data_IF_885326055775
#
_entry.id   IF_885326055775
#
_cell.length_a   1.000
_cell.length_b   1.000
_cell.length_c   1.000
_cell.angle_alpha   90.00
_cell.angle_beta   90.00
_cell.angle_gamma   90.00
#
_symmetry.space_group_name_H-M   'P 1'
#
loop_
_entity.id
_entity.type
_entity.pdbx_description
1 polymer ?
#
# COMPACT_ATOMS: atom_id res chain seq x y z
N UNK A 1 -13.24 0.35 25.40
CA UNK A 1 -13.73 -1.16 25.92
C UNK A 1 -13.58 -1.67 24.51
N UNK A 2 -12.78 -2.69 24.34
CA UNK A 2 -11.80 -3.26 23.55
C UNK A 2 -13.02 -4.34 22.89
N UNK A 3 -13.30 -4.79 22.09
CA UNK A 3 -13.63 -6.02 22.00
C UNK A 3 -12.80 -7.50 21.75
N UNK A 4 -12.79 -8.20 22.98
CA UNK A 4 -12.46 -9.58 22.66
C UNK A 4 -12.84 -10.16 21.11
N UNK A 5 -11.71 -11.01 20.62
CA UNK A 5 -12.09 -12.22 19.37
C UNK A 5 -13.01 -12.64 19.89
N UNK A 6 -14.06 -13.63 19.08
CA UNK A 6 -14.54 -14.50 19.27
C UNK A 6 -13.52 -15.63 18.89
N UNK A 7 -13.75 -16.72 20.43
CA UNK A 7 -12.98 -17.85 20.33
C UNK A 7 -13.79 -19.01 19.22
N UNK A 8 -12.57 -19.27 18.59
CA UNK A 8 -12.73 -20.25 17.51
C UNK A 8 -13.29 -21.33 17.97
N UNK A 9 -14.60 -21.49 17.90
CA UNK A 9 -15.37 -22.95 18.32
C UNK A 9 -15.83 -23.74 17.26
N UNK A 10 -15.30 -24.60 17.97
CA UNK A 10 -15.03 -26.63 17.72
C UNK A 10 -15.57 -26.29 16.26
N UNK A 11 -15.44 -26.28 15.10
CA UNK A 11 -16.16 -27.11 13.90
C UNK A 11 -15.81 -28.52 13.64
N UNK A 12 -16.68 -28.64 14.80
CA UNK A 12 -17.28 -30.29 13.82
C UNK A 12 -16.50 -31.01 13.54
N UNK A 13 -15.94 -32.28 14.22
CA UNK A 13 -15.63 -33.46 13.65
C UNK A 13 -16.65 -34.26 14.09
N UNK A 14 -17.85 -34.40 13.75
CA UNK A 14 -19.03 -35.02 14.37
C UNK A 14 -19.49 -35.35 12.68
N UNK A 15 -19.67 -35.05 11.73
CA UNK A 15 -20.13 -35.43 10.81
C UNK A 15 -19.36 -36.49 9.73
N UNK A 16 -18.23 -37.00 9.82
CA UNK A 16 -17.50 -38.28 9.34
C UNK A 16 -18.06 -39.81 9.48
N UNK A 17 -17.89 -39.58 10.91
CA UNK A 17 -18.72 -41.01 11.61
C UNK A 17 -19.25 -41.17 11.89
N UNK A 18 -20.53 -40.77 11.35
CA UNK A 18 -22.09 -40.97 11.08
C UNK A 18 -22.44 -41.50 9.65
N UNK A 19 -21.66 -41.14 8.90
CA UNK A 19 -21.91 -41.06 7.58
C UNK A 19 -21.10 -42.16 7.35
N UNK A 20 -19.73 -42.79 7.44
CA UNK A 20 -19.09 -43.92 7.38
C UNK A 20 -19.63 -45.32 8.36
N UNK A 21 -20.31 -44.96 9.76
CA UNK A 21 -21.48 -45.97 10.28
C UNK A 21 -22.61 -46.53 9.58
N UNK A 22 -23.03 -45.09 8.38
CA UNK A 22 -23.77 -45.40 7.85
C UNK A 22 -23.44 -46.64 6.67
N UNK A 23 -22.64 -46.27 6.17
CA UNK A 23 -22.17 -46.74 4.67
C UNK A 23 -21.96 -48.17 5.23
N UNK A 24 -21.51 -48.36 6.48
CA UNK A 24 -20.99 -49.66 6.81
C UNK A 24 -22.29 -50.50 7.03
N UNK A 25 -23.26 -49.93 7.29
CA UNK A 25 -24.67 -50.74 7.96
C UNK A 25 -25.05 -51.01 6.76
N UNK A 26 -25.06 -50.04 5.59
CA UNK A 26 -25.79 -49.88 4.02
C UNK A 26 -24.99 -51.55 3.14
N UNK A 27 -24.01 -51.77 3.61
CA UNK A 27 -23.09 -52.80 3.56
C UNK A 27 -23.09 -54.02 3.69
N UNK A 28 -23.51 -54.52 5.36
CA UNK A 28 -24.05 -55.46 6.25
C UNK A 28 -25.19 -55.28 5.74
N UNK A 29 -26.52 -54.64 4.84
CA UNK A 29 -27.51 -54.88 4.71
C UNK A 29 -27.68 -55.87 3.39
N UNK A 30 -26.53 -55.28 2.45
CA UNK A 30 -26.27 -55.60 0.94
C UNK A 30 -26.31 -57.18 1.33
N UNK A 31 -24.88 -57.19 2.25
CA UNK A 31 -24.45 -58.91 2.19
C UNK A 31 -25.45 -59.82 2.73
N UNK A 32 -26.43 -59.06 3.90
CA UNK A 32 -27.61 -60.27 3.87
C UNK A 32 -28.48 -60.52 3.08
N UNK A 33 -28.74 -59.46 2.29
CA UNK A 33 -29.42 -59.83 0.59
C UNK A 33 -29.35 -60.62 0.03
N UNK A 34 -27.41 -60.61 -0.46
CA UNK A 34 -26.96 -61.23 -1.27
C UNK A 34 -26.96 -63.14 -0.77
N UNK A 35 -27.17 -63.36 0.66
CA UNK A 35 -26.50 -64.74 1.28
C UNK A 35 -28.43 -65.00 1.47
N UNK A 36 -29.29 -64.18 1.38
CA UNK A 36 -30.55 -64.27 1.43
C UNK A 36 -31.09 -65.28 -0.38
N UNK A 37 -30.51 -64.73 -0.97
CA UNK A 37 -30.96 -64.66 -2.57
C UNK A 37 -29.90 -65.89 -2.90
N UNK A 38 -28.68 -66.05 -2.66
CA UNK A 38 -27.86 -67.27 -2.68
C UNK A 38 -28.58 -68.59 -1.80
N UNK A 39 -29.26 -68.48 -0.88
CA UNK A 39 -29.66 -69.50 -0.43
C UNK A 39 -31.12 -69.80 -0.32
N UNK A 40 -31.80 -69.31 -0.92
CA UNK A 40 -33.42 -69.29 -1.06
C UNK A 40 -33.91 -70.08 -1.54
N UNK A 41 -32.64 -70.64 -2.65
CA UNK A 41 -33.00 -71.88 -3.41
C UNK A 41 -33.29 -73.45 -2.51
N UNK A 42 -32.61 -73.66 -1.73
CA UNK A 42 -32.45 -74.85 -0.16
C UNK A 42 -33.39 -74.27 0.97
N UNK A 43 -33.88 -73.29 0.66
CA UNK A 43 -34.39 -72.77 2.11
C UNK A 43 -35.72 -73.76 2.38
N UNK A 44 -35.68 -74.29 4.14
CA UNK A 44 -36.73 -74.87 4.90
C UNK A 44 -37.64 -73.92 5.04
N UNK A 45 -39.11 -74.74 5.05
CA UNK A 45 -39.93 -73.23 5.33
C UNK A 45 -39.46 -72.69 6.63
N UNK A 46 -39.66 -72.86 7.49
CA UNK A 46 -39.30 -72.85 9.06
C UNK A 46 -38.14 -71.51 8.75
N UNK A 47 -36.63 -71.59 7.80
CA UNK A 47 -36.03 -70.21 7.82
C UNK A 47 -36.40 -69.78 6.94
N UNK A 48 -37.52 -69.99 5.93
CA UNK A 48 -38.35 -68.70 5.49
C UNK A 48 -38.53 -67.57 6.70
N UNK A 49 -39.43 -68.46 7.28
CA UNK A 49 -40.29 -67.45 8.10
C UNK A 49 -39.37 -66.59 8.92
N UNK A 50 -38.44 -66.83 9.08
CA UNK A 50 -37.20 -66.28 10.14
C UNK A 50 -36.19 -65.34 9.17
N UNK A 51 -36.33 -65.74 7.66
CA UNK A 51 -35.67 -64.55 6.81
C UNK A 51 -36.58 -63.49 6.36
N UNK A 52 -37.98 -63.70 6.66
CA UNK A 52 -38.81 -62.74 6.55
C UNK A 52 -39.11 -61.38 7.70
N UNK A 53 -38.90 -62.11 9.06
CA UNK A 53 -38.66 -61.27 9.70
C UNK A 53 -36.91 -60.47 10.12
N UNK A 54 -36.27 -60.83 9.47
CA UNK A 54 -34.83 -60.20 9.53
C UNK A 54 -34.92 -59.23 8.13
N UNK A 55 -35.56 -59.52 7.07
CA UNK A 55 -35.76 -58.62 6.01
C UNK A 55 -36.93 -57.51 6.31
N UNK A 56 -37.79 -57.56 7.21
CA UNK A 56 -38.84 -56.75 7.36
C UNK A 56 -38.14 -55.86 8.36
N UNK A 57 -37.37 -56.40 9.13
CA UNK A 57 -36.07 -55.15 10.35
C UNK A 57 -34.90 -54.27 9.17
N UNK A 58 -34.76 -55.30 8.35
CA UNK A 58 -33.97 -54.41 7.53
C UNK A 58 -34.48 -53.15 6.84
N UNK A 59 -35.66 -53.49 6.50
CA UNK A 59 -36.42 -52.14 5.60
C UNK A 59 -36.63 -51.41 6.31
N UNK A 60 -37.29 -51.58 7.96
CA UNK A 60 -37.68 -50.86 9.19
C UNK A 60 -36.30 -49.59 8.84
N UNK A 61 -35.10 -50.47 9.21
CA UNK A 61 -33.66 -49.51 10.08
C UNK A 61 -33.30 -48.56 8.19
N UNK A 62 -33.90 -49.61 7.48
CA UNK A 62 -33.17 -48.23 6.13
C UNK A 62 -34.12 -46.81 5.88
N UNK A 63 -35.66 -47.54 6.09
CA UNK A 63 -36.51 -46.31 6.36
C UNK A 63 -36.00 -44.91 7.29
N UNK A 64 -35.91 -45.60 8.24
CA UNK A 64 -35.43 -44.53 9.78
C UNK A 64 -33.98 -44.17 9.40
N UNK A 65 -33.23 -44.64 8.25
CA UNK A 65 -31.66 -44.47 8.38
C UNK A 65 -32.22 -43.18 7.49
N UNK A 66 -33.01 -43.15 6.26
CA UNK A 66 -33.91 -42.20 4.89
C UNK A 66 -33.93 -40.88 5.78
N UNK A 67 -35.02 -41.46 7.01
CA UNK A 67 -35.75 -40.41 7.17
C UNK A 67 -34.79 -39.99 7.82
N UNK A 68 -33.34 -39.93 8.77
CA UNK A 68 -32.31 -39.33 9.44
C UNK A 68 -31.30 -38.42 8.42
N UNK A 69 -30.78 -38.79 7.49
CA UNK A 69 -30.62 -38.41 5.94
C UNK A 69 -31.15 -37.24 5.42
N UNK A 70 -32.22 -37.25 5.86
CA UNK A 70 -33.59 -36.24 4.61
C UNK A 70 -33.40 -35.23 5.94
N UNK A 71 -33.73 -35.56 7.48
CA UNK A 71 -33.99 -34.73 8.00
C UNK A 71 -32.61 -33.57 8.41
N UNK A 72 -31.09 -34.72 8.12
CA UNK A 72 -29.77 -33.69 7.78
C UNK A 72 -29.95 -32.92 7.24
N UNK A 73 -30.06 -33.55 5.93
CA UNK A 73 -29.98 -32.42 4.92
C UNK A 73 -30.64 -31.11 5.21
N UNK A 74 -32.18 -31.61 5.42
CA UNK A 74 -32.62 -30.15 5.70
C UNK A 74 -32.05 -29.04 6.92
N UNK A 75 -31.70 -29.61 7.47
CA UNK A 75 -30.80 -28.93 8.68
C UNK A 75 -29.57 -28.44 8.10
N UNK A 76 -29.17 -28.94 7.54
CA UNK A 76 -27.75 -28.48 6.65
C UNK A 76 -28.18 -27.13 5.86
N UNK A 77 -29.01 -27.61 4.77
CA UNK A 77 -29.86 -26.75 4.05
C UNK A 77 -29.81 -25.33 4.32
N UNK A 78 -31.23 -25.44 5.77
CA UNK A 78 -31.53 -24.31 6.62
C UNK A 78 -29.99 -23.69 7.40
N UNK A 79 -28.91 -24.56 7.82
CA UNK A 79 -27.57 -23.15 8.02
C UNK A 79 -26.99 -22.79 7.09
N UNK A 80 -27.09 -23.28 6.11
CA UNK A 80 -26.00 -22.61 4.65
C UNK A 80 -27.02 -21.16 3.95
N UNK A 81 -28.75 -21.44 4.26
CA UNK A 81 -29.53 -20.42 3.72
C UNK A 81 -29.41 -19.54 5.09
N UNK A 82 -28.73 -19.54 6.11
CA UNK A 82 -28.45 -18.57 7.42
C UNK A 82 -27.22 -17.90 7.46
N UNK A 83 -26.72 -19.00 7.20
CA UNK A 83 -24.83 -18.50 6.43
C UNK A 83 -24.79 -17.38 5.36
N UNK A 84 -25.78 -17.77 4.26
CA UNK A 84 -26.22 -16.91 3.08
C UNK A 84 -26.57 -15.39 3.63
N UNK A 85 -27.71 -15.72 4.42
CA UNK A 85 -28.24 -13.91 4.74
C UNK A 85 -27.07 -13.78 5.47
N UNK A 86 -26.44 -13.91 6.40
CA UNK A 86 -25.29 -13.07 7.06
C UNK A 86 -24.19 -12.40 6.22
N UNK A 87 -24.15 -13.54 5.09
CA UNK A 87 -23.08 -12.99 3.86
C UNK A 87 -23.51 -11.80 3.40
N UNK A 88 -25.30 -12.10 3.21
CA UNK A 88 -25.84 -10.55 2.40
C UNK A 88 -26.03 -9.23 3.07
N UNK A 89 -25.87 -9.57 4.51
CA UNK A 89 -25.86 -8.70 5.57
C UNK A 89 -24.33 -7.67 5.42
N UNK A 90 -23.21 -8.93 5.64
CA UNK A 90 -21.81 -8.07 5.79
C UNK A 90 -21.83 -7.29 4.50
N UNK A 91 -21.62 -8.09 3.40
CA UNK A 91 -20.68 -8.27 2.06
C UNK A 91 -21.51 -6.10 1.80
N UNK A 92 -22.36 -5.50 1.69
CA UNK A 92 -22.29 -4.29 1.20
C UNK A 92 -21.68 -3.36 2.19
N UNK A 93 -21.52 -3.44 3.66
CA UNK A 93 -20.51 -3.04 4.85
C UNK A 93 -19.11 -3.28 4.18
N UNK A 94 -18.94 -4.31 4.05
CA UNK A 94 -17.13 -4.30 3.47
C UNK A 94 -16.92 -3.84 2.32
N UNK A 95 -18.00 -3.80 1.34
CA UNK A 95 -17.90 -3.09 -0.02
C UNK A 95 -17.87 -1.72 0.15
N UNK A 96 -18.39 -1.04 0.67
CA UNK A 96 -18.60 0.21 1.24
C UNK A 96 -17.30 0.73 1.83
N UNK A 97 -16.79 0.06 2.70
CA UNK A 97 -15.42 0.30 3.20
C UNK A 97 -14.25 -0.08 2.07
N UNK A 98 -14.17 -1.05 1.65
CA UNK A 98 -13.11 -1.18 0.24
C UNK A 98 -12.84 0.28 -0.63
N UNK A 99 -14.39 0.55 -1.40
CA UNK A 99 -14.36 1.88 -2.00
C UNK A 99 -13.59 3.33 -1.25
N UNK A 100 -13.96 2.82 0.54
CA UNK A 100 -13.41 4.51 0.73
C UNK A 100 -11.99 4.00 1.16
N UNK A 101 -11.54 3.14 1.39
CA UNK A 101 -9.95 2.55 1.40
C UNK A 101 -9.48 3.24 -0.32
N UNK A 102 -9.84 2.36 -1.27
CA UNK A 102 -9.38 2.71 -2.60
C UNK A 102 -9.32 4.01 -2.91
N UNK A 103 -10.52 4.82 -2.43
CA UNK A 103 -10.70 6.33 -2.81
C UNK A 103 -9.12 7.45 -1.52
N UNK A 104 -9.02 6.43 -0.59
CA UNK A 104 -7.83 7.23 0.10
C UNK A 104 -6.67 7.12 0.11
N UNK A 105 -6.74 6.09 -0.80
CA UNK A 105 -5.46 5.62 -0.94
C UNK A 105 -4.77 6.55 -2.81
N UNK A 106 -6.34 6.51 -3.73
CA UNK A 106 -6.02 7.46 -4.73
C UNK A 106 -5.29 8.74 -4.08
N UNK A 107 -6.06 9.14 -3.27
CA UNK A 107 -6.14 10.84 -2.63
C UNK A 107 -4.72 11.13 -2.22
N UNK A 108 -3.92 10.09 -1.13
CA UNK A 108 -2.83 9.90 -0.65
C UNK A 108 -2.13 10.09 -2.14
N UNK A 109 -1.94 9.17 -2.35
CA UNK A 109 -0.98 8.95 -4.21
C UNK A 109 -1.01 10.78 -4.77
N UNK A 110 -1.69 11.13 -4.61
CA UNK A 110 -1.98 12.23 -5.56
C UNK A 110 -1.38 13.29 -4.54
N UNK A 111 -1.73 13.22 -3.22
CA UNK A 111 -1.08 14.58 -2.40
C UNK A 111 0.49 13.85 -2.34
N UNK A 112 1.30 12.89 -2.21
CA UNK A 112 2.51 12.85 -2.54
C UNK A 112 3.23 13.45 -3.64
N UNK A 113 2.58 13.34 -4.47
CA UNK A 113 3.06 13.67 -6.09
C UNK A 113 2.89 15.31 -5.86
N UNK A 114 1.73 15.91 -5.21
CA UNK A 114 1.77 17.37 -4.89
C UNK A 114 2.67 17.58 -4.43
N UNK A 115 2.72 17.17 -3.40
CA UNK A 115 4.35 17.38 -2.28
C UNK A 115 5.46 17.27 -2.60
N UNK A 116 5.48 16.23 -3.96
CA UNK A 116 7.22 16.59 -4.02
C UNK A 116 7.32 17.65 -5.71
N UNK A 117 6.23 17.34 -5.78
CA UNK A 117 6.47 18.63 -6.93
C UNK A 117 6.37 20.38 -6.32
N UNK A 118 5.96 20.53 -5.23
CA UNK A 118 5.82 21.37 -4.27
C UNK A 118 7.44 21.53 -3.89
N UNK A 119 8.04 20.84 -3.31
CA UNK A 119 9.15 20.47 -2.94
C UNK A 119 10.44 21.05 -3.42
N UNK A 120 10.05 19.98 -5.18
CA UNK A 120 10.69 20.68 -5.79
C UNK A 120 10.96 22.46 -6.53
N UNK A 121 10.07 22.64 -6.21
CA UNK A 121 9.52 23.97 -6.78
C UNK A 121 10.40 24.91 -5.28
N UNK A 122 9.98 24.55 -4.21
CA UNK A 122 10.98 25.28 -3.18
C UNK A 122 12.42 25.56 -3.36
N UNK A 123 13.01 24.45 -3.30
CA UNK A 123 14.68 24.23 -4.03
C UNK A 123 15.08 24.69 -4.85
N UNK A 124 14.19 24.63 -6.40
CA UNK A 124 14.16 25.75 -6.76
C UNK A 124 14.66 27.10 -6.87
N UNK A 125 13.73 27.41 -6.36
CA UNK A 125 13.31 28.87 -5.56
C UNK A 125 14.25 29.33 -4.35
N UNK A 126 14.75 28.60 -3.75
CA UNK A 126 15.92 28.64 -2.82
C UNK A 126 17.44 28.97 -2.92
N UNK A 127 17.05 28.27 -4.07
CA UNK A 127 18.81 28.32 -4.89
C UNK A 127 18.82 29.67 -6.12
N UNK A 128 17.88 29.85 -6.52
CA UNK A 128 17.74 31.31 -6.62
C UNK A 128 17.61 32.49 -6.11
N UNK A 129 17.30 32.66 -5.32
CA UNK A 129 17.23 33.32 -4.49
C UNK A 129 18.36 33.21 -3.43
N UNK A 130 19.19 32.62 -3.15
CA UNK A 130 20.54 32.25 -2.49
C UNK A 130 21.34 33.07 -3.72
N UNK A 131 21.44 32.85 -5.11
CA UNK A 131 22.36 33.23 -6.21
C UNK A 131 21.83 34.92 -6.29
N UNK A 132 20.68 34.91 -6.05
CA UNK A 132 20.40 36.45 -6.01
C UNK A 132 20.91 37.24 -5.10
N UNK A 133 20.99 36.89 -3.96
CA UNK A 133 21.51 37.59 -2.43
C UNK A 133 22.61 37.44 -2.66
N UNK A 134 23.43 36.84 -3.28
CA UNK A 134 24.91 36.57 -3.44
C UNK A 134 25.09 37.44 -4.60
N UNK A 135 24.88 37.70 -5.46
CA UNK A 135 25.08 38.63 -6.57
C UNK A 135 24.66 40.08 -5.84
N UNK A 136 23.39 40.60 -5.02
CA UNK A 136 23.48 41.65 -4.53
C UNK A 136 24.26 42.37 -3.94
N UNK A 137 24.68 40.91 -2.78
CA UNK A 137 25.50 41.15 -1.98
C UNK A 137 27.09 41.85 -2.30
N UNK A 138 27.37 40.89 -3.53
CA UNK A 138 28.84 41.63 -4.05
C UNK A 138 28.94 43.02 -5.03
N UNK A 139 27.33 43.28 -5.71
CA UNK A 139 26.84 44.33 -6.16
C UNK A 139 27.28 45.83 -5.28
N UNK A 140 26.71 45.52 -3.69
CA UNK A 140 26.09 46.37 -2.77
C UNK A 140 27.54 46.46 -2.00
N UNK A 141 28.71 45.71 -1.84
CA UNK A 141 30.26 45.56 -2.05
C UNK A 141 30.86 46.18 -2.51
N UNK A 142 30.73 46.11 -4.21
CA UNK A 142 31.36 46.83 -4.80
C UNK A 142 31.16 48.31 -5.05
N UNK A 143 29.83 48.91 -5.02
CA UNK A 143 29.16 50.29 -4.63
C UNK A 143 29.91 50.72 -3.57
N UNK A 144 29.74 49.98 -2.79
CA UNK A 144 30.38 50.42 -1.21
C UNK A 144 31.92 51.16 -1.24
N UNK A 145 32.48 50.03 -1.70
CA UNK A 145 34.16 50.63 -2.07
C UNK A 145 34.45 51.36 -3.12
N UNK A 146 33.71 51.82 -4.09
CA UNK A 146 33.54 52.90 -4.96
C UNK A 146 33.59 54.49 -4.48
N UNK A 147 32.01 54.07 -3.88
CA UNK A 147 31.70 55.42 -3.15
C UNK A 147 32.43 55.84 -1.73
N UNK A 148 33.34 54.97 -1.19
CA UNK A 148 34.22 54.91 -0.38
C UNK A 148 35.42 55.60 -0.94
N UNK A 149 35.97 54.85 -1.81
CA UNK A 149 37.07 55.92 -2.79
C UNK A 149 36.85 57.02 -3.44
N UNK A 150 36.07 57.03 -3.64
CA UNK A 150 34.99 58.53 -4.31
C UNK A 150 35.20 59.64 -3.03
N UNK A 151 34.43 59.31 -1.89
CA UNK A 151 35.05 60.09 -0.73
C UNK A 151 35.89 60.22 -0.55
N UNK A 152 37.00 59.69 -0.28
CA UNK A 152 38.66 59.68 -0.42
C UNK A 152 38.97 60.33 -1.07
N UNK A 153 39.03 60.87 -2.17
CA UNK A 153 39.44 61.59 -3.11
C UNK A 153 38.81 63.28 -3.34
N UNK A 154 37.76 63.04 -2.63
CA UNK A 154 36.98 64.06 -2.13
C UNK A 154 37.52 65.01 -1.37
N UNK A 155 38.09 64.25 -0.13
CA UNK A 155 38.30 64.67 0.96
C UNK A 155 39.79 65.10 0.80
N UNK A 156 40.65 64.55 -0.25
CA UNK A 156 41.87 65.14 -0.59
C UNK A 156 41.90 65.75 -1.44
N UNK A 157 40.77 66.15 -2.19
CA UNK A 157 40.25 67.53 -2.22
C UNK A 157 40.31 67.44 -4.04
N UNK A 158 40.07 65.66 -4.79
CA UNK A 158 39.99 65.53 -5.96
C UNK A 158 38.55 65.49 -6.17
N UNK A 159 38.18 65.43 -7.46
CA UNK A 159 36.82 65.32 -8.20
C UNK A 159 36.90 63.79 -8.34
N UNK A 160 35.34 63.27 -8.83
CA UNK A 160 35.42 61.74 -8.41
C UNK A 160 36.48 61.33 -9.98
N UNK A 161 36.08 61.81 -10.79
CA UNK A 161 37.36 61.84 -12.25
C UNK A 161 38.77 61.71 -11.70
N UNK A 162 39.18 62.48 -10.64
CA UNK A 162 40.71 62.40 -10.48
C UNK A 162 41.43 63.97 -10.65
N UNK A 163 40.31 65.25 -10.81
CA UNK A 163 40.76 66.52 -11.56
C UNK A 163 40.63 66.96 -10.32
N UNK A 164 41.85 67.96 -10.25
CA UNK A 164 41.67 68.96 -8.59
C UNK A 164 40.28 69.21 -9.11
N UNK A 165 39.95 69.51 -6.98
CA UNK A 165 38.63 70.33 -6.76
C UNK A 165 38.75 72.07 -6.90
N UNK A 166 37.85 73.14 -7.88
CA UNK A 166 37.99 74.39 -8.00
C UNK A 166 38.83 74.80 -6.36
N UNK A 167 39.80 75.61 -6.52
CA UNK A 167 40.81 76.22 -5.46
C UNK A 167 41.43 75.49 -4.79
N UNK A 168 41.81 74.38 -5.59
CA UNK A 168 42.88 73.36 -4.46
C UNK A 168 44.09 72.73 -5.58
N UNK A 169 44.36 73.28 -6.88
CA UNK A 169 45.21 73.05 -7.87
C UNK A 169 46.03 72.97 -7.53
N UNK A 170 46.89 73.57 -6.75
CA UNK A 170 48.16 73.50 -6.14
C UNK A 170 48.46 71.91 -5.00
N UNK A 171 47.39 71.42 -4.70
CA UNK A 171 47.78 70.13 -4.19
C UNK A 171 47.76 68.72 -4.89
N UNK A 172 49.01 68.47 -5.28
CA UNK A 172 49.26 67.73 -6.37
C UNK A 172 50.34 66.62 -5.77
N UNK A 173 49.80 65.91 -4.96
CA UNK A 173 50.49 65.27 -3.84
C UNK A 173 49.85 63.19 -4.38
N UNK A 174 49.42 63.32 -5.64
CA UNK A 174 49.08 62.28 -7.02
C UNK A 174 50.58 62.72 -7.87
N UNK A 175 51.45 61.71 -7.35
CA UNK A 175 52.49 61.33 -8.27
C UNK A 175 51.38 61.07 -9.50
N UNK A 176 51.98 61.53 -10.49
CA UNK A 176 51.29 61.45 -12.01
C UNK A 176 51.59 59.74 -12.24
N UNK A 177 50.23 59.22 -12.66
CA UNK A 177 50.49 57.35 -13.32
C UNK A 177 51.13 57.44 -14.52
N UNK A 178 52.30 57.12 -14.19
CA UNK A 178 53.75 57.06 -15.85
C UNK A 178 52.44 55.76 -15.95
N UNK A 179 52.01 55.91 -17.45
CA UNK A 179 51.66 54.71 -18.41
C UNK A 179 52.81 53.47 -18.30
N UNK A 180 52.58 52.60 -17.45
CA UNK A 180 53.17 51.75 -17.85
C UNK A 180 52.74 49.84 -17.53
N UNK A 181 52.34 49.66 -18.39
CA UNK A 181 52.11 48.21 -18.71
C UNK A 181 51.36 47.69 -19.84
N UNK A 182 51.70 47.61 -20.88
CA UNK A 182 51.74 46.56 -21.81
C UNK A 182 51.61 45.35 -21.24
N UNK A 183 50.57 44.86 -20.99
CA UNK A 183 50.38 42.92 -20.24
C UNK A 183 50.14 42.54 -21.95
N UNK A 184 51.26 41.76 -21.89
CA UNK A 184 51.47 40.52 -23.20
C UNK A 184 50.39 39.80 -22.43
N UNK A 185 49.40 38.96 -23.47
CA UNK A 185 48.83 38.22 -22.43
C UNK A 185 49.42 36.71 -22.57
N UNK A 186 48.96 36.36 -21.52
CA UNK A 186 50.03 34.81 -21.28
C UNK A 186 49.57 33.77 -21.89
N UNK A 187 50.49 32.70 -22.94
CA UNK A 187 50.23 32.01 -23.82
C UNK A 187 48.89 30.86 -23.74
N UNK A 188 48.17 30.54 -24.76
CA UNK A 188 46.70 29.65 -24.43
C UNK A 188 47.69 28.34 -24.02
N UNK A 189 47.09 27.52 -23.16
CA UNK A 189 47.24 25.80 -22.85
C UNK A 189 46.81 25.36 -24.02
N UNK A 190 48.03 24.60 -24.65
CA UNK A 190 48.16 23.47 -25.38
C UNK A 190 47.20 22.61 -25.02
N UNK A 191 46.47 22.74 -26.11
CA UNK A 191 45.48 21.36 -26.42
C UNK A 191 45.77 20.06 -26.15
N UNK A 192 45.52 18.98 -25.26
CA UNK A 192 46.12 17.50 -25.24
C UNK A 192 45.52 16.98 -25.95
N UNK A 193 45.90 16.52 -27.66
CA UNK A 193 45.47 15.56 -27.98
C UNK A 193 45.52 14.03 -27.42
#
# INVERSE_FOLDING_TARGET
>A
MAASPPTGGAMTEVTTTELDQAKADLHAGKTLLQRFEEGKKKLRPEVAEAGIVVLDALILRLKNFRAGLKKTIEDRRQEINDLDKQIATVAPSYNKVKRMHDAHVEERDRLVKEVAELTSVIEMNSKAAAELLYKANRAHGTIRTHMASSLADVNRGYTVTGAPLPGRETNLLRKPVKSANTRVPPPLPRKFG
#
